data_IF_760654097440
#
_entry.id   IF_760654097440
#
_cell.length_a   1.000
_cell.length_b   1.000
_cell.length_c   1.000
_cell.angle_alpha   90.00
_cell.angle_beta   90.00
_cell.angle_gamma   90.00
#
_symmetry.space_group_name_H-M   'P 1'
#
loop_
_entity.id
_entity.type
_entity.pdbx_description
1 polymer ?
#
# COMPACT_ATOMS: atom_id res chain seq x y z
N UNK A 1 23.35 -26.77 10.38
CA UNK A 1 22.34 -26.84 9.43
C UNK A 1 22.34 -26.11 8.23
N UNK A 2 22.33 -27.17 7.03
CA UNK A 2 22.86 -26.76 5.73
C UNK A 2 21.80 -26.26 5.17
N UNK A 3 22.33 -24.92 4.35
CA UNK A 3 20.87 -24.24 3.64
C UNK A 3 22.11 -23.62 2.64
N UNK A 4 23.07 -23.89 2.15
CA UNK A 4 23.90 -23.97 0.82
C UNK A 4 23.93 -24.98 0.14
N UNK A 5 23.51 -25.68 -1.15
CA UNK A 5 23.23 -26.71 -1.58
C UNK A 5 22.04 -26.58 -2.76
N UNK A 6 22.34 -25.56 -3.54
CA UNK A 6 21.54 -25.47 -5.27
C UNK A 6 22.50 -25.64 -5.85
N UNK A 7 22.87 -26.91 -6.98
CA UNK A 7 23.58 -26.96 -8.01
C UNK A 7 23.56 -25.87 -8.77
N UNK A 8 24.22 -25.52 -9.22
CA UNK A 8 24.56 -24.52 -10.48
C UNK A 8 24.40 -25.44 -11.50
N UNK A 9 22.78 -25.54 -12.36
CA UNK A 9 22.73 -25.83 -13.62
C UNK A 9 23.07 -25.12 -14.63
N UNK A 10 24.51 -25.52 -15.10
CA UNK A 10 24.84 -25.08 -16.07
C UNK A 10 23.58 -24.76 -17.68
N UNK A 11 22.88 -24.82 -17.65
CA UNK A 11 22.41 -24.98 -18.66
C UNK A 11 22.92 -24.33 -19.93
N UNK A 12 23.47 -24.88 -21.44
CA UNK A 12 24.28 -23.97 -22.02
C UNK A 12 23.69 -23.21 -22.98
N UNK A 13 24.39 -22.00 -23.57
CA UNK A 13 24.15 -20.82 -24.48
C UNK A 13 23.69 -21.90 -25.82
N UNK A 14 22.59 -22.10 -26.09
CA UNK A 14 22.29 -22.60 -27.75
C UNK A 14 21.41 -21.61 -28.26
N UNK A 15 21.76 -21.23 -29.14
CA UNK A 15 21.32 -20.38 -29.91
C UNK A 15 19.61 -20.71 -30.51
N UNK A 16 18.82 -20.11 -30.50
CA UNK A 16 17.40 -20.40 -30.82
C UNK A 16 16.02 -19.34 -30.47
N UNK A 17 15.76 -18.32 -31.47
CA UNK A 17 14.50 -18.29 -32.01
C UNK A 17 13.61 -16.67 -30.68
N UNK A 18 14.36 -15.72 -31.43
CA UNK A 18 13.67 -14.61 -30.41
C UNK A 18 12.60 -13.63 -30.94
N UNK A 19 11.52 -14.54 -31.14
CA UNK A 19 10.00 -14.13 -30.92
C UNK A 19 8.95 -15.00 -30.27
N UNK A 20 9.37 -15.69 -29.44
CA UNK A 20 8.88 -16.73 -28.08
C UNK A 20 9.14 -15.90 -26.55
N UNK A 21 10.05 -15.21 -26.52
CA UNK A 21 10.14 -14.29 -25.61
C UNK A 21 9.14 -13.24 -25.40
N UNK A 22 9.33 -12.51 -26.89
CA UNK A 22 8.49 -10.87 -26.25
C UNK A 22 6.94 -11.23 -26.22
N UNK A 23 6.36 -12.10 -26.88
CA UNK A 23 4.82 -12.80 -26.22
C UNK A 23 4.51 -13.22 -25.08
N UNK A 24 5.63 -14.25 -24.32
CA UNK A 24 5.54 -14.32 -23.21
C UNK A 24 5.41 -13.66 -22.25
N UNK A 25 6.39 -12.73 -22.32
CA UNK A 25 6.69 -11.18 -21.65
C UNK A 25 5.49 -10.49 -21.38
N UNK A 26 4.94 -10.03 -22.50
CA UNK A 26 3.71 -9.28 -22.94
C UNK A 26 2.54 -9.80 -22.16
N UNK A 27 1.89 -11.16 -22.20
CA UNK A 27 1.17 -12.16 -21.69
C UNK A 27 1.55 -11.80 -20.08
N UNK A 28 2.43 -12.01 -19.52
CA UNK A 28 2.77 -11.84 -18.01
C UNK A 28 2.75 -10.37 -17.75
N UNK A 29 3.06 -9.03 -18.37
CA UNK A 29 2.60 -8.41 -18.07
C UNK A 29 1.72 -7.99 -17.93
N UNK A 30 0.33 -8.02 -19.12
CA UNK A 30 -0.94 -8.11 -19.15
C UNK A 30 -1.61 -8.81 -17.60
N UNK A 31 -1.18 -9.77 -17.45
CA UNK A 31 -1.63 -10.63 -16.08
C UNK A 31 -1.41 -9.81 -14.88
N UNK A 32 -0.51 -9.27 -14.96
CA UNK A 32 0.51 -8.87 -13.92
C UNK A 32 -0.33 -7.82 -13.31
N UNK A 33 -0.79 -6.66 -14.49
CA UNK A 33 -1.23 -5.31 -14.15
C UNK A 33 -2.99 -5.69 -13.75
N UNK A 34 -3.37 -7.16 -14.89
CA UNK A 34 -5.21 -7.08 -14.14
C UNK A 34 -5.17 -7.42 -13.16
N UNK A 35 -4.09 -8.53 -12.36
CA UNK A 35 -4.63 -8.55 -10.96
C UNK A 35 -4.12 -7.61 -10.20
N UNK A 36 -2.72 -7.22 -10.17
CA UNK A 36 -2.30 -5.89 -9.43
C UNK A 36 -3.23 -5.16 -9.16
N UNK A 37 -4.17 -4.50 -10.33
CA UNK A 37 -5.31 -3.23 -10.37
C UNK A 37 -6.37 -3.86 -9.74
N UNK A 38 -6.93 -5.20 -10.06
CA UNK A 38 -8.09 -6.16 -8.90
C UNK A 38 -8.17 -6.15 -7.77
N UNK A 39 -6.52 -6.73 -7.42
CA UNK A 39 -6.04 -6.37 -5.96
C UNK A 39 -5.96 -5.73 -5.31
N UNK A 40 -5.52 -4.35 -5.80
CA UNK A 40 -5.91 -3.00 -5.35
C UNK A 40 -6.72 -2.15 -5.26
N UNK A 41 -7.78 -2.18 -5.90
CA UNK A 41 -9.14 -1.89 -5.55
C UNK A 41 -9.73 -2.72 -4.62
N UNK A 42 -9.95 -3.92 -5.03
CA UNK A 42 -10.56 -4.70 -3.52
C UNK A 42 -9.70 -4.44 -3.00
N UNK A 43 -8.69 -4.11 -2.53
CA UNK A 43 -8.03 -3.75 -0.67
C UNK A 43 -8.39 -2.30 -0.29
N UNK A 44 -8.71 -1.19 -1.76
CA UNK A 44 -9.05 -0.03 -1.32
C UNK A 44 -10.50 0.12 -0.86
N UNK A 45 -11.61 -0.61 -1.48
CA UNK A 45 -12.65 -0.67 -1.26
C UNK A 45 -13.06 -1.38 -0.11
N UNK A 46 -12.32 -1.84 0.57
CA UNK A 46 -12.41 -2.82 1.98
C UNK A 46 -11.98 -1.77 2.93
N UNK A 47 -10.89 -1.16 3.11
CA UNK A 47 -10.84 -0.14 3.51
C UNK A 47 -11.79 1.28 3.83
N UNK A 48 -12.00 1.67 2.39
CA UNK A 48 -12.97 2.58 2.33
C UNK A 48 -14.46 2.11 2.98
N UNK A 49 -14.50 0.64 2.93
CA UNK A 49 -15.64 0.62 3.84
C UNK A 49 -15.73 0.71 5.43
N UNK A 50 -14.86 0.07 5.78
CA UNK A 50 -14.40 0.38 7.27
C UNK A 50 -14.49 1.45 7.93
N UNK A 51 -13.48 2.45 6.64
CA UNK A 51 -13.53 3.92 7.68
C UNK A 51 -15.14 4.34 7.10
N UNK A 52 -16.30 4.17 6.42
CA UNK A 52 -17.40 4.51 6.22
C UNK A 52 -18.45 3.91 7.48
N UNK A 53 -18.30 2.70 7.64
CA UNK A 53 -18.55 2.01 8.83
C UNK A 53 -18.45 3.01 10.60
N UNK A 54 -17.11 3.79 10.09
CA UNK A 54 -16.69 4.08 11.54
C UNK A 54 -17.08 5.55 11.79
N UNK A 55 -17.48 5.83 10.29
CA UNK A 55 -18.09 7.38 9.98
C UNK A 55 -16.68 8.15 10.24
N UNK A 56 -15.52 7.56 9.80
CA UNK A 56 -14.23 8.97 9.00
C UNK A 56 -14.68 9.30 7.77
N UNK A 57 -14.21 10.34 7.84
CA UNK A 57 -14.11 10.64 5.78
C UNK A 57 -13.05 10.28 5.39
N UNK A 58 -13.22 10.19 4.25
CA UNK A 58 -12.06 10.25 3.69
C UNK A 58 -12.15 11.22 2.08
N UNK A 59 -11.12 11.03 1.41
CA UNK A 59 -11.07 11.66 -0.25
C UNK A 59 -11.28 10.57 -0.87
N UNK A 60 -11.81 10.28 -1.64
CA UNK A 60 -12.28 9.18 -2.90
C UNK A 60 -11.07 9.04 -3.53
N UNK A 61 -10.68 8.07 -3.26
CA UNK A 61 -9.17 7.77 -4.40
C UNK A 61 -9.68 7.21 -5.91
N UNK A 62 -8.89 8.29 -6.65
CA UNK A 62 -8.68 7.39 -8.30
C UNK A 62 -7.60 6.78 -8.58
N UNK A 63 -6.46 6.57 -7.78
CA UNK A 63 -5.34 5.73 -7.96
C UNK A 63 -4.70 5.93 -6.78
N UNK A 64 -2.96 5.09 -6.72
CA UNK A 64 -2.15 5.17 -5.70
C UNK A 64 -2.50 3.75 -4.97
N UNK A 65 -1.85 3.97 -3.57
CA UNK A 65 -1.62 2.44 -2.33
C UNK A 65 -1.81 3.28 -1.51
N UNK A 66 -2.57 4.28 -1.25
CA UNK A 66 -2.95 5.16 -0.12
C UNK A 66 -4.34 5.75 -0.22
N UNK A 67 -5.09 6.24 1.02
CA UNK A 67 -6.25 6.71 0.84
C UNK A 67 -5.89 8.39 1.96
N UNK A 68 -6.31 9.49 1.56
CA UNK A 68 -6.38 10.85 2.42
C UNK A 68 -7.42 10.28 3.16
N UNK A 69 -8.01 10.50 4.54
CA UNK A 69 -8.50 10.48 5.54
C UNK A 69 -8.54 11.77 6.61
N UNK A 70 -9.77 12.01 6.77
CA UNK A 70 -10.02 13.35 7.93
C UNK A 70 -10.37 12.76 9.28
N UNK A 71 -9.10 13.03 10.25
CA UNK A 71 -9.32 12.62 11.50
C UNK A 71 -9.50 14.20 12.22
N UNK A 72 -10.25 14.84 11.50
CA UNK A 72 -9.72 16.24 12.58
C UNK A 72 -10.87 16.12 13.98
N UNK A 73 -12.12 15.41 13.68
CA UNK A 73 -12.68 15.05 14.88
C UNK A 73 -12.36 14.42 15.68
N UNK A 74 -10.97 13.74 15.47
CA UNK A 74 -9.99 12.93 17.23
C UNK A 74 -9.13 14.21 17.39
N UNK A 75 -8.68 15.80 16.06
CA UNK A 75 -8.10 15.71 17.09
C UNK A 75 -8.42 16.52 18.70
N UNK A 76 -7.29 16.71 19.21
CA UNK A 76 -7.34 17.49 20.70
C UNK A 76 -7.89 18.81 20.76
N UNK A 77 -8.04 19.17 21.18
CA UNK A 77 -8.23 20.83 21.61
C UNK A 77 -7.42 21.62 21.15
N UNK A 78 -7.84 22.62 20.75
CA UNK A 78 -6.77 24.15 20.10
C UNK A 78 -6.39 24.77 21.04
N UNK A 79 -7.28 24.61 22.41
CA UNK A 79 -6.41 25.58 23.72
C UNK A 79 -4.69 24.57 23.78
N UNK A 80 -4.50 23.37 23.37
CA UNK A 80 -2.92 22.76 23.66
C UNK A 80 -1.63 23.15 22.82
N UNK A 81 -2.07 24.27 21.75
CA UNK A 81 -1.27 24.76 20.97
C UNK A 81 -0.95 24.90 19.44
N UNK A 82 -0.53 25.02 18.88
CA UNK A 82 -0.54 25.18 17.20
C UNK A 82 -0.73 23.96 16.60
N UNK A 83 -1.47 23.51 15.86
CA UNK A 83 -1.45 22.96 14.82
C UNK A 83 -1.02 21.67 14.58
N UNK A 84 0.27 22.11 14.50
CA UNK A 84 1.32 20.86 14.00
C UNK A 84 1.22 20.13 15.42
N UNK A 85 1.45 21.05 16.74
CA UNK A 85 1.55 20.29 17.66
C UNK A 85 0.40 19.01 18.08
N UNK A 86 -0.79 19.77 17.62
CA UNK A 86 -1.95 18.59 17.64
C UNK A 86 -2.12 17.80 17.15
N UNK A 87 -1.70 17.56 15.95
CA UNK A 87 -2.06 16.89 15.21
C UNK A 87 -0.49 15.55 15.55
N UNK A 88 0.37 16.07 15.66
CA UNK A 88 1.53 15.03 16.33
C UNK A 88 1.16 13.96 17.38
N UNK A 89 0.71 15.24 18.23
CA UNK A 89 -0.53 14.67 19.82
C UNK A 89 -1.25 13.20 19.46
N UNK A 90 -1.74 13.33 18.47
CA UNK A 90 -2.79 12.89 17.69
C UNK A 90 -2.00 11.47 17.34
N UNK A 91 -0.96 11.47 16.20
CA UNK A 91 -0.14 10.62 15.64
C UNK A 91 0.81 10.01 17.08
N UNK A 92 0.93 10.30 17.58
CA UNK A 92 2.01 9.46 19.09
C UNK A 92 1.52 8.59 19.56
N UNK A 93 -0.59 9.24 19.97
CA UNK A 93 -1.66 8.20 20.26
C UNK A 93 -1.49 7.08 19.85
N UNK A 94 -2.09 7.20 18.49
CA UNK A 94 -2.10 6.13 17.55
C UNK A 94 -1.05 5.71 17.30
N UNK A 95 0.49 5.75 17.29
CA UNK A 95 1.73 5.02 17.72
C UNK A 95 1.36 3.90 18.84
N UNK A 96 1.70 4.81 20.02
CA UNK A 96 1.54 3.96 21.09
C UNK A 96 0.97 3.45 22.05
N UNK A 97 -0.58 3.93 21.52
CA UNK A 97 -1.88 3.21 22.21
C UNK A 97 -2.20 1.98 21.07
N UNK A 98 -2.30 1.95 20.21
CA UNK A 98 -2.89 1.34 18.66
C UNK A 98 -1.80 0.56 18.00
N UNK A 99 -0.97 0.85 18.06
CA UNK A 99 0.28 0.58 17.20
C UNK A 99 0.01 0.52 15.38
N UNK A 100 -0.87 1.67 15.56
CA UNK A 100 -1.27 2.54 13.83
C UNK A 100 0.00 3.17 13.52
N UNK A 101 0.49 3.26 12.69
CA UNK A 101 1.47 4.13 11.46
C UNK A 101 0.81 4.78 10.90
N UNK A 102 0.35 6.25 11.00
CA UNK A 102 -0.26 6.51 9.57
C UNK A 102 0.73 8.09 9.25
N UNK A 103 0.90 8.28 8.17
CA UNK A 103 1.58 9.81 7.78
C UNK A 103 0.52 10.97 8.11
N UNK A 104 0.96 11.62 8.48
CA UNK A 104 0.37 13.12 8.92
C UNK A 104 0.21 14.13 8.09
N UNK A 105 -1.28 14.67 7.85
CA UNK A 105 -0.68 16.12 6.48
C UNK A 105 0.04 16.93 6.58
N UNK A 106 0.51 17.22 7.82
CA UNK A 106 0.83 18.93 8.26
C UNK A 106 2.16 18.89 7.75
#
# INVERSE_FOLDING_TARGET
EDILSRPADKGGLSNADGDGDEATTRFWYDEFLNESRQRLSDRSGRLQDCLSRLGVPFLKPDSGMFLWMDLSHYLPSADDGSNDKVERRLYLELVKKYGLLLTPGS
#
